data_IF_758895484403
#
_entry.id   IF_758895484403
#
_cell.length_a   1.000
_cell.length_b   1.000
_cell.length_c   1.000
_cell.angle_alpha   90.00
_cell.angle_beta   90.00
_cell.angle_gamma   90.00
#
_symmetry.space_group_name_H-M   'P 1'
#
loop_
_entity.id
_entity.type
_entity.pdbx_description
1 polymer ?
#
# COMPACT_ATOMS: atom_id res chain seq x y z
N UNK A 1 -11.52 35.82 2.27
CA UNK A 1 -10.24 35.05 2.24
C UNK A 1 -9.56 34.99 3.33
N UNK A 2 -9.44 36.11 4.61
CA UNK A 2 -8.85 36.12 5.30
C UNK A 2 -9.26 35.26 6.49
N UNK A 3 -10.08 34.57 6.51
CA UNK A 3 -11.06 33.78 7.64
C UNK A 3 -10.39 32.16 7.63
N UNK A 4 -9.55 32.09 6.52
CA UNK A 4 -9.19 30.04 6.11
C UNK A 4 -7.90 30.49 7.08
N UNK A 5 -7.32 31.29 6.88
CA UNK A 5 -5.92 31.32 8.02
C UNK A 5 -6.23 31.33 9.52
N UNK A 6 -7.52 32.32 9.92
CA UNK A 6 -7.59 32.16 11.42
C UNK A 6 -7.68 30.71 11.83
N UNK A 7 -8.64 30.03 10.91
CA UNK A 7 -9.05 28.36 11.34
C UNK A 7 -7.34 27.36 11.83
N UNK A 8 -6.86 27.44 11.74
CA UNK A 8 -4.99 27.24 11.53
C UNK A 8 -4.60 27.43 13.17
N UNK A 9 -5.00 26.02 13.71
CA UNK A 9 -4.63 25.55 15.27
C UNK A 9 -3.48 26.06 15.23
N UNK A 10 -2.58 26.97 15.82
CA UNK A 10 -1.36 26.88 16.41
C UNK A 10 -0.56 25.68 17.23
N UNK A 11 -1.34 24.79 17.73
CA UNK A 11 -1.10 24.11 18.50
C UNK A 11 -0.85 22.99 17.34
N UNK A 12 -1.38 22.62 15.93
CA UNK A 12 -1.36 21.77 15.35
C UNK A 12 0.38 22.31 14.08
N UNK A 13 0.50 23.83 14.53
CA UNK A 13 1.76 24.18 13.20
C UNK A 13 3.07 23.86 14.43
N UNK A 14 2.52 23.96 15.93
CA UNK A 14 3.86 23.45 16.68
C UNK A 14 4.10 21.76 16.78
N UNK A 15 3.06 20.76 16.42
CA UNK A 15 3.26 19.33 16.40
C UNK A 15 3.75 19.19 14.94
N UNK A 16 3.52 19.75 14.10
CA UNK A 16 4.03 19.71 12.58
C UNK A 16 5.52 20.00 12.66
N UNK A 17 5.93 21.28 13.49
CA UNK A 17 7.54 21.39 13.50
C UNK A 17 8.20 20.31 14.52
N UNK A 18 7.27 20.51 15.53
CA UNK A 18 7.99 18.95 16.23
C UNK A 18 8.60 17.74 15.62
N UNK A 19 7.08 17.26 14.74
CA UNK A 19 7.68 16.07 13.60
C UNK A 19 8.81 16.48 12.84
N UNK A 20 8.94 16.87 12.06
CA UNK A 20 9.92 18.03 11.36
C UNK A 20 11.18 17.79 11.92
N UNK A 21 11.32 18.34 12.86
CA UNK A 21 12.56 18.47 13.65
C UNK A 21 13.04 17.37 14.19
N UNK A 22 12.30 16.39 14.03
CA UNK A 22 12.68 14.69 14.57
C UNK A 22 13.01 14.01 13.62
N UNK A 23 12.81 14.68 12.55
CA UNK A 23 13.17 13.98 10.72
C UNK A 23 14.85 14.45 10.68
N UNK A 24 15.98 13.49 10.23
CA UNK A 24 16.85 13.21 9.55
C UNK A 24 17.02 14.19 8.39
N UNK A 25 18.06 15.04 7.48
CA UNK A 25 18.35 15.85 6.47
C UNK A 25 17.45 15.11 5.44
N UNK A 26 18.35 13.72 5.43
CA UNK A 26 17.89 12.67 4.42
C UNK A 26 16.53 12.56 4.11
N UNK A 27 15.85 12.44 5.77
CA UNK A 27 14.21 11.87 5.42
C UNK A 27 13.48 13.45 5.03
N UNK A 28 13.99 14.50 4.91
CA UNK A 28 13.10 15.93 4.74
C UNK A 28 13.35 16.10 3.25
N UNK A 29 14.65 15.64 2.85
CA UNK A 29 15.05 15.74 1.22
C UNK A 29 14.12 14.70 0.63
N UNK A 30 14.43 13.11 0.98
CA UNK A 30 12.86 12.27 0.04
C UNK A 30 12.34 11.81 1.44
N UNK A 31 11.05 12.09 1.86
CA UNK A 31 10.60 11.44 2.58
C UNK A 31 9.56 10.13 2.18
N UNK A 32 10.15 9.31 1.07
CA UNK A 32 9.97 7.63 0.61
C UNK A 32 10.68 7.04 1.30
N UNK A 33 11.81 7.55 2.08
CA UNK A 33 13.06 6.88 3.03
C UNK A 33 12.33 5.97 4.20
N UNK A 34 10.95 7.20 4.48
CA UNK A 34 10.16 7.01 5.80
C UNK A 34 10.06 5.88 5.68
N UNK A 35 10.24 4.68 6.48
CA UNK A 35 9.56 3.37 6.97
C UNK A 35 8.48 3.17 8.00
N UNK A 36 8.55 2.21 8.59
CA UNK A 36 7.78 1.85 9.89
C UNK A 36 8.72 2.29 11.12
N UNK A 37 10.15 1.93 11.15
CA UNK A 37 10.59 2.01 12.34
C UNK A 37 11.63 3.55 12.17
N UNK A 38 11.23 4.09 10.79
CA UNK A 38 11.57 5.76 11.05
C UNK A 38 10.48 6.62 11.79
N UNK A 39 9.46 6.31 11.12
CA UNK A 39 8.04 6.98 11.90
C UNK A 39 8.19 6.79 13.44
N UNK A 40 8.27 5.01 13.97
CA UNK A 40 8.30 4.99 15.29
C UNK A 40 9.53 5.88 16.13
N UNK A 41 10.53 5.90 15.35
CA UNK A 41 11.62 7.07 15.93
C UNK A 41 11.15 8.80 16.06
N UNK A 42 10.67 8.91 14.34
CA UNK A 42 10.22 10.33 15.13
C UNK A 42 9.02 10.43 15.61
N UNK A 43 8.21 9.53 15.84
CA UNK A 43 6.91 9.64 16.68
C UNK A 43 7.30 10.14 18.38
N UNK A 44 8.06 8.88 18.63
CA UNK A 44 8.81 9.10 20.06
C UNK A 44 9.08 10.44 20.62
N UNK A 45 10.63 10.74 19.20
CA UNK A 45 11.11 11.77 19.35
C UNK A 45 10.42 13.58 19.21
N UNK A 46 8.99 13.40 19.02
CA UNK A 46 8.07 14.35 18.76
C UNK A 46 7.07 14.14 19.71
N UNK A 47 6.93 13.47 20.50
CA UNK A 47 6.23 13.30 21.34
C UNK A 47 4.59 13.19 20.70
N UNK A 48 4.85 12.71 19.80
CA UNK A 48 3.13 12.23 18.83
C UNK A 48 3.17 11.02 18.07
N UNK A 49 1.98 10.77 17.91
CA UNK A 49 1.50 8.84 18.00
C UNK A 49 2.05 9.11 15.96
N UNK A 50 1.97 7.60 16.00
CA UNK A 50 2.75 7.20 14.74
C UNK A 50 2.14 7.82 13.34
N UNK A 51 0.40 7.59 13.68
CA UNK A 51 -0.43 8.14 13.10
C UNK A 51 -0.84 9.33 12.71
N UNK A 52 -0.21 10.44 13.08
CA UNK A 52 0.15 11.87 13.05
C UNK A 52 1.71 12.11 11.74
N UNK A 53 2.36 10.93 12.36
CA UNK A 53 3.75 11.01 11.58
C UNK A 53 3.29 10.84 9.94
N UNK A 54 1.94 9.60 10.39
CA UNK A 54 1.52 9.18 9.13
C UNK A 54 1.01 9.95 7.80
N UNK A 55 0.13 10.67 8.33
CA UNK A 55 -0.76 11.59 7.69
C UNK A 55 -0.21 12.65 7.13
N UNK A 56 1.31 12.74 7.74
CA UNK A 56 1.83 14.66 7.48
C UNK A 56 2.55 13.61 6.19
N UNK A 57 3.08 13.00 6.10
CA UNK A 57 3.99 11.72 4.65
C UNK A 57 3.13 11.88 3.98
N UNK A 58 2.04 11.34 4.32
CA UNK A 58 0.95 11.11 2.94
C UNK A 58 0.23 12.56 2.25
N UNK A 59 -0.34 13.79 3.01
CA UNK A 59 -0.59 15.18 2.77
C UNK A 59 0.82 15.62 1.79
N UNK A 60 1.83 15.35 2.17
CA UNK A 60 2.85 15.83 1.70
C UNK A 60 2.67 15.09 0.37
N UNK A 61 2.76 14.29 0.07
CA UNK A 61 2.96 13.34 -1.63
C UNK A 61 1.47 13.75 -2.34
N UNK A 62 0.56 14.08 -1.37
CA UNK A 62 -0.60 14.55 -2.23
C UNK A 62 -0.59 15.86 -2.63
N UNK A 63 0.10 16.63 -1.67
CA UNK A 63 0.53 17.93 -2.14
C UNK A 63 1.32 17.90 -3.17
N UNK A 64 2.25 17.04 -2.91
CA UNK A 64 3.68 16.87 -4.42
C UNK A 64 3.01 16.44 -5.60
N UNK A 65 2.05 15.84 -5.74
CA UNK A 65 1.18 15.12 -6.74
C UNK A 65 0.28 16.38 -7.44
N UNK A 66 -0.21 17.17 -6.54
CA UNK A 66 -0.70 17.89 -6.65
C UNK A 66 -0.08 19.29 -7.54
N UNK A 67 0.91 19.48 -7.10
CA UNK A 67 1.69 21.02 -7.24
C UNK A 67 3.07 20.08 -9.14
N UNK A 68 3.11 18.90 -9.07
CA UNK A 68 3.45 17.90 -10.07
C UNK A 68 2.42 18.07 -11.05
N UNK A 69 1.00 18.17 -10.97
CA UNK A 69 0.16 18.03 -12.11
C UNK A 69 -0.36 19.58 -12.42
N UNK A 70 0.52 20.68 -11.88
CA UNK A 70 -0.41 21.78 -12.04
C UNK A 70 1.42 22.20 -12.85
N UNK A 71 2.53 21.98 -12.25
CA UNK A 71 3.81 22.50 -13.18
C UNK A 71 3.83 21.96 -14.20
N UNK A 72 3.02 20.38 -14.53
CA UNK A 72 3.18 19.79 -15.41
C UNK A 72 1.88 20.25 -16.56
N UNK A 73 0.76 21.01 -15.88
CA UNK A 73 -0.08 21.52 -17.17
C UNK A 73 0.20 23.10 -17.40
N UNK A 74 0.85 23.80 -16.62
CA UNK A 74 2.02 24.79 -17.29
C UNK A 74 2.95 24.49 -18.45
N UNK A 75 2.47 24.02 -19.31
CA UNK A 75 3.04 23.60 -20.38
C UNK A 75 4.89 25.00 -20.47
N UNK A 76 5.38 24.17 -20.97
CA UNK A 76 6.82 24.59 -21.77
C UNK A 76 5.93 23.97 -23.34
N UNK A 77 5.69 25.46 -23.76
CA UNK A 77 5.22 25.34 -25.48
C UNK A 77 6.81 24.94 -26.30
N UNK A 78 6.65 23.36 -26.05
CA UNK A 78 7.62 23.05 -27.31
C UNK A 78 8.36 21.92 -27.03
N UNK A 79 7.86 20.98 -25.99
CA UNK A 79 8.52 19.28 -25.92
C UNK A 79 7.54 18.68 -26.33
N UNK A 80 7.56 18.91 -27.31
CA UNK A 80 6.46 18.05 -28.19
C UNK A 80 6.39 16.52 -28.53
N UNK A 81 5.29 15.67 -28.33
CA UNK A 81 5.03 14.09 -28.85
C UNK A 81 6.16 14.10 -30.39
N UNK A 82 6.99 13.44 -30.00
CA UNK A 82 8.10 12.63 -30.76
C UNK A 82 8.21 10.91 -30.53
N UNK A 83 7.42 10.32 -31.01
CA UNK A 83 7.38 10.00 -31.75
C UNK A 83 6.11 8.98 -32.53
N UNK A 84 5.24 8.75 -33.00
CA UNK A 84 4.31 8.18 -34.01
C UNK A 84 5.30 7.98 -35.13
N UNK A 85 6.57 6.69 -35.11
CA UNK A 85 7.33 6.21 -36.03
C UNK A 85 6.66 5.01 -36.32
N UNK A 86 6.05 4.74 -37.01
CA UNK A 86 5.56 3.56 -37.94
C UNK A 86 6.81 2.62 -37.84
N UNK A 87 6.15 1.01 -38.33
CA UNK A 87 6.36 0.20 -39.50
C UNK A 87 6.44 -1.16 -39.58
N UNK A 88 5.48 -1.72 -40.02
CA UNK A 88 5.79 -2.93 -40.52
C UNK A 88 6.00 -3.98 -39.26
N UNK A 89 4.71 -5.26 -39.90
CA UNK A 89 4.42 -5.83 -40.59
C UNK A 89 5.38 -7.30 -40.50
N UNK A 90 4.92 -8.48 -39.92
CA UNK A 90 5.27 -9.61 -40.21
C UNK A 90 6.87 -10.21 -40.48
N UNK A 91 6.91 -11.54 -39.52
CA UNK A 91 7.93 -12.60 -39.93
C UNK A 91 7.81 -13.69 -39.60
N UNK A 92 7.61 -15.30 -39.91
CA UNK A 92 7.39 -16.37 -39.56
C UNK A 92 8.28 -17.12 -38.62
N UNK A 93 8.12 -17.32 -38.24
CA UNK A 93 9.02 -18.97 -37.68
C UNK A 93 10.57 -19.13 -37.03
N UNK A 94 10.79 -19.94 -36.02
CA UNK A 94 11.91 -21.03 -35.44
C UNK A 94 11.34 -21.34 -34.18
N UNK A 95 10.96 -22.90 -34.36
CA UNK A 95 10.96 -24.01 -33.19
C UNK A 95 12.31 -24.01 -33.09
N UNK A 96 12.90 -24.52 -31.87
CA UNK A 96 13.92 -25.03 -31.31
C UNK A 96 14.17 -25.03 -29.70
N UNK A 97 13.69 -26.14 -29.38
CA UNK A 97 13.66 -26.85 -27.83
C UNK A 97 15.04 -26.91 -27.20
N UNK A 98 14.91 -26.52 -25.82
CA UNK A 98 15.33 -27.48 -24.84
C UNK A 98 14.44 -27.76 -23.54
N UNK A 99 14.16 -28.96 -23.84
CA UNK A 99 13.46 -29.49 -22.03
C UNK A 99 14.51 -30.44 -21.71
N UNK A 100 14.61 -30.14 -20.20
CA UNK A 100 15.23 -31.43 -19.38
C UNK A 100 15.82 -32.50 -19.89
N UNK A 101 16.40 -32.71 -19.03
CA UNK A 101 16.91 -33.99 -17.88
C UNK A 101 18.20 -34.23 -17.30
N UNK A 102 19.13 -34.21 -16.43
CA UNK A 102 19.50 -34.99 -15.86
C UNK A 102 19.95 -35.41 -14.29
N UNK A 103 19.96 -36.69 -13.79
CA UNK A 103 20.86 -37.19 -12.49
C UNK A 103 19.81 -38.15 -11.86
N UNK A 104 20.64 -39.22 -11.35
CA UNK A 104 19.70 -40.34 -10.63
C UNK A 104 19.91 -40.13 -9.15
N UNK A 105 19.58 -39.89 -7.95
CA UNK A 105 19.12 -41.08 -6.86
C UNK A 105 19.70 -40.13 -5.81
N UNK A 106 19.16 -40.76 -4.59
CA UNK A 106 18.85 -41.90 -4.34
C UNK A 106 17.60 -41.98 -3.10
N UNK A 107 16.16 -43.00 -3.32
CA UNK A 107 15.42 -43.81 -2.46
C UNK A 107 14.87 -43.15 -1.18
N UNK A 108 13.25 -43.54 -1.20
CA UNK A 108 12.06 -42.69 0.12
C UNK A 108 11.95 -43.55 1.44
N UNK A 109 11.53 -43.64 2.51
CA UNK A 109 10.17 -42.94 2.87
C UNK A 109 9.46 -42.12 3.62
N UNK A 110 8.31 -42.16 3.77
CA UNK A 110 7.23 -41.96 5.15
C UNK A 110 6.90 -40.94 5.27
N UNK A 111 5.55 -40.56 4.71
CA UNK A 111 4.52 -39.79 4.79
C UNK A 111 4.29 -40.12 6.83
N UNK A 112 4.76 -38.73 7.41
CA UNK A 112 3.41 -38.74 8.81
C UNK A 112 2.83 -37.03 8.65
N UNK A 113 1.80 -37.66 8.58
CA UNK A 113 1.32 -35.92 8.49
C UNK A 113 1.15 -35.22 10.38
N UNK A 114 2.00 -34.06 10.62
CA UNK A 114 1.58 -33.34 11.83
C UNK A 114 1.53 -31.78 11.87
N UNK A 115 -0.10 -32.78 11.34
CA UNK A 115 -1.61 -31.61 11.98
C UNK A 115 -1.88 -32.34 12.86
N UNK A 116 -1.15 -32.26 13.94
CA UNK A 116 -1.17 -33.44 15.47
C UNK A 116 -0.15 -32.39 16.48
N UNK A 117 0.72 -31.49 16.10
CA UNK A 117 1.60 -31.04 17.39
C UNK A 117 1.99 -29.65 17.46
N UNK A 118 1.17 -29.15 18.30
CA UNK A 118 1.59 -28.16 19.19
C UNK A 118 1.09 -27.02 18.39
N UNK A 119 -0.11 -26.11 18.72
CA UNK A 119 -1.09 -24.85 18.37
C UNK A 119 -0.06 -23.99 19.10
N UNK A 120 0.60 -22.96 19.18
CA UNK A 120 1.60 -22.15 20.10
C UNK A 120 0.50 -21.57 20.86
N UNK A 121 1.14 -21.79 22.51
CA UNK A 121 0.03 -20.91 23.49
C UNK A 121 0.39 -19.96 23.27
N UNK A 122 -1.04 -19.08 23.46
CA UNK A 122 -1.16 -17.10 23.31
C UNK A 122 -2.48 -16.90 22.28
N UNK A 123 -3.13 -17.60 21.70
CA UNK A 123 -4.55 -17.04 21.28
C UNK A 123 -5.30 -17.20 22.54
N UNK A 124 -5.87 -15.85 22.59
CA UNK A 124 -6.56 -15.82 23.40
C UNK A 124 -8.16 -16.89 23.24
N UNK A 125 -8.31 -17.39 24.41
CA UNK A 125 -9.65 -18.30 24.83
C UNK A 125 -11.31 -17.79 23.70
N UNK A 126 -11.38 -18.49 22.55
CA UNK A 126 -12.83 -17.77 22.09
C UNK A 126 -14.04 -18.37 22.67
N UNK A 127 -13.84 -19.20 24.10
CA UNK A 127 -15.39 -19.41 24.77
C UNK A 127 -15.64 -18.09 25.66
N UNK A 128 -15.67 -16.89 25.35
CA UNK A 128 -15.55 -15.44 26.24
C UNK A 128 -16.29 -14.79 25.22
N UNK A 129 -16.60 -15.23 23.76
CA UNK A 129 -17.18 -14.10 23.02
C UNK A 129 -18.57 -14.21 23.63
N UNK A 130 -18.93 -12.61 23.86
CA UNK A 130 -20.87 -12.44 23.79
C UNK A 130 -21.21 -13.27 22.39
N UNK A 131 -22.07 -13.94 22.63
CA UNK A 131 -23.16 -13.93 21.78
C UNK A 131 -23.56 -12.85 20.89
N UNK A 132 -23.21 -12.44 19.80
CA UNK A 132 -23.73 -11.96 18.83
C UNK A 132 -22.82 -11.32 18.14
N UNK A 133 -21.82 -12.02 17.03
CA UNK A 133 -21.22 -11.93 16.10
C UNK A 133 -21.93 -12.44 14.73
N UNK A 134 -23.22 -12.54 14.60
CA UNK A 134 -24.00 -13.63 13.66
C UNK A 134 -24.99 -12.66 13.17
N UNK A 135 -25.38 -11.32 13.36
CA UNK A 135 -25.81 -10.25 12.93
C UNK A 135 -24.54 -9.84 12.08
N UNK A 136 -25.31 -10.00 11.05
CA UNK A 136 -24.94 -9.66 9.46
C UNK A 136 -25.20 -7.62 9.97
N UNK A 137 -24.91 -6.68 9.52
CA UNK A 137 -25.14 -5.45 9.59
C UNK A 137 -26.28 -5.10 9.32
N UNK A 138 -27.53 -4.58 9.69
CA UNK A 138 -29.21 -4.42 9.22
C UNK A 138 -28.60 -3.29 7.83
N UNK A 139 -28.85 -4.13 6.76
CA UNK A 139 -28.95 -3.96 5.10
C UNK A 139 -27.91 -5.08 4.25
N UNK A 140 -27.87 -5.79 5.10
CA UNK A 140 -26.51 -7.00 4.52
C UNK A 140 -27.61 -8.07 4.41
N UNK A 141 -28.59 -8.39 5.02
CA UNK A 141 -29.47 -9.73 4.73
C UNK A 141 -30.30 -9.84 3.90
N UNK A 142 -30.44 -8.44 3.51
CA UNK A 142 -31.45 -8.65 1.74
C UNK A 142 -30.42 -8.77 0.58
N UNK A 143 -29.04 -8.48 1.05
CA UNK A 143 -28.14 -8.48 -0.32
C UNK A 143 -28.47 -9.87 -1.08
N UNK A 144 -29.56 -9.99 -2.17
CA UNK A 144 -29.11 -11.26 -3.02
C UNK A 144 -28.35 -11.34 -3.94
N UNK A 145 -26.52 -11.51 -3.30
CA UNK A 145 -26.02 -12.36 -4.65
C UNK A 145 -26.30 -13.09 -6.08
N UNK A 146 -27.48 -13.58 -6.09
CA UNK A 146 -27.73 -14.30 -7.19
C UNK A 146 -28.76 -13.26 -8.17
N UNK A 147 -29.25 -12.48 -7.94
CA UNK A 147 -29.70 -10.52 -8.26
C UNK A 147 -28.33 -9.97 -9.25
N UNK A 148 -26.75 -10.42 -8.93
CA UNK A 148 -25.80 -9.80 -9.47
C UNK A 148 -25.64 -10.34 -10.94
N UNK A 149 -26.04 -9.62 -12.03
CA UNK A 149 -25.46 -10.24 -13.26
C UNK A 149 -24.34 -9.50 -13.52
N UNK A 150 -23.39 -10.87 -13.00
CA UNK A 150 -21.52 -10.40 -13.53
C UNK A 150 -21.48 -10.39 -15.25
N UNK A 151 -20.69 -9.39 -15.77
CA UNK A 151 -20.65 -9.51 -16.75
C UNK A 151 -19.26 -10.73 -17.11
N UNK A 152 -19.63 -11.66 -18.03
CA UNK A 152 -18.31 -12.17 -18.51
C UNK A 152 -18.54 -14.08 -17.96
N UNK A 153 -19.94 -14.86 -17.18
CA UNK A 153 -20.11 -15.92 -17.03
C UNK A 153 -21.03 -16.52 -18.05
N UNK A 154 -20.22 -17.36 -18.99
CA UNK A 154 -21.43 -18.12 -20.63
C UNK A 154 -21.92 -19.51 -19.37
#
# INVERSE_FOLDING_TARGET
>A
MKDALAQVDDRQLDRLQAIIRGMTPAERADPKIINASRRLRIANGSGVTVSEVNQLVDRFFEARKMMSSMLGGMGIPGMGRKSATRKSKGAKGKAGKKAKKGGRGPTPPKARNPLAAGMPAGFPDLSQMPEGLNELPPGLADFDLSKLKFPGKS
#
